data_IF_472762221189
#
_entry.id   IF_472762221189
#
_cell.length_a   1.000
_cell.length_b   1.000
_cell.length_c   1.000
_cell.angle_alpha   90.00
_cell.angle_beta   90.00
_cell.angle_gamma   90.00
#
_symmetry.space_group_name_H-M   'P 1'
#
loop_
_entity.id
_entity.type
_entity.pdbx_description
1 polymer ?
#
# COMPACT_ATOMS: atom_id res chain seq x y z
N UNK A 1 -26.84 -92.32 -53.18
CA UNK A 1 -26.69 -91.28 -53.55
C UNK A 1 -27.14 -90.33 -53.50
N UNK A 2 -26.72 -88.99 -53.58
CA UNK A 2 -27.38 -87.94 -53.68
C UNK A 2 -28.00 -87.13 -52.33
N UNK A 3 -27.06 -86.31 -51.58
CA UNK A 3 -27.75 -85.44 -51.19
C UNK A 3 -28.96 -84.59 -50.45
N UNK A 4 -29.22 -83.81 -50.01
CA UNK A 4 -29.31 -82.74 -50.04
C UNK A 4 -30.41 -82.16 -48.28
N UNK A 5 -29.82 -80.65 -48.32
CA UNK A 5 -29.65 -80.30 -46.64
C UNK A 5 -31.00 -79.47 -47.01
N UNK A 6 -31.71 -78.78 -45.53
CA UNK A 6 -32.26 -77.62 -45.10
C UNK A 6 -32.58 -77.65 -43.78
N UNK A 7 -31.84 -77.54 -42.63
CA UNK A 7 -31.57 -76.17 -42.05
C UNK A 7 -33.47 -75.76 -41.68
N UNK A 8 -33.36 -75.83 -40.13
CA UNK A 8 -34.10 -74.37 -39.71
C UNK A 8 -33.90 -74.74 -38.03
N UNK A 9 -34.02 -73.77 -37.09
CA UNK A 9 -33.73 -73.09 -35.86
C UNK A 9 -33.90 -74.02 -35.16
N UNK A 10 -33.33 -74.47 -33.69
CA UNK A 10 -32.57 -73.67 -32.28
C UNK A 10 -34.18 -73.46 -31.76
N UNK A 11 -34.37 -74.33 -30.89
CA UNK A 11 -34.24 -73.97 -29.28
C UNK A 11 -33.65 -74.41 -28.13
N UNK A 12 -32.57 -74.80 -27.44
CA UNK A 12 -32.06 -75.92 -26.64
C UNK A 12 -31.78 -74.90 -25.87
N UNK A 13 -32.32 -74.96 -24.05
CA UNK A 13 -31.58 -74.09 -22.63
C UNK A 13 -30.44 -75.19 -22.81
N UNK A 14 -29.56 -74.73 -22.72
CA UNK A 14 -28.12 -75.22 -21.95
C UNK A 14 -27.18 -73.97 -21.37
N UNK A 15 -27.83 -74.89 -19.83
CA UNK A 15 -27.49 -74.44 -18.46
C UNK A 15 -25.43 -74.79 -18.65
N UNK A 16 -24.88 -73.00 -18.43
CA UNK A 16 -23.53 -73.58 -18.36
C UNK A 16 -23.21 -73.09 -16.89
N UNK A 17 -22.61 -73.38 -15.86
CA UNK A 17 -22.68 -73.26 -14.69
C UNK A 17 -20.73 -72.71 -15.34
N UNK A 18 -19.95 -71.83 -15.62
CA UNK A 18 -19.47 -71.24 -16.07
C UNK A 18 -18.77 -70.25 -14.87
N UNK A 19 -17.37 -70.88 -13.30
CA UNK A 19 -16.83 -70.09 -12.60
C UNK A 19 -17.19 -68.54 -12.66
N UNK A 20 -17.68 -68.11 -11.25
CA UNK A 20 -17.77 -66.97 -10.33
C UNK A 20 -15.78 -66.08 -10.98
N UNK A 21 -15.78 -65.47 -11.39
CA UNK A 21 -14.54 -64.97 -11.12
C UNK A 21 -14.88 -63.15 -11.27
N UNK A 22 -15.68 -62.62 -10.03
CA UNK A 22 -15.86 -61.12 -9.16
C UNK A 22 -14.72 -60.63 -9.77
N UNK A 23 -14.10 -60.15 -10.98
CA UNK A 23 -13.42 -59.25 -11.49
C UNK A 23 -13.76 -58.34 -12.35
N UNK A 24 -14.99 -57.93 -11.40
CA UNK A 24 -15.62 -56.45 -11.86
C UNK A 24 -15.94 -55.98 -10.37
N UNK A 25 -15.09 -55.27 -9.95
CA UNK A 25 -14.69 -54.64 -8.99
C UNK A 25 -14.52 -53.36 -10.44
N UNK A 26 -16.17 -52.67 -10.22
CA UNK A 26 -16.65 -51.66 -10.76
C UNK A 26 -15.45 -50.80 -10.07
N UNK A 27 -14.40 -50.16 -10.68
CA UNK A 27 -13.89 -48.79 -10.61
C UNK A 27 -14.46 -47.54 -10.63
N UNK A 28 -15.16 -47.33 -9.54
CA UNK A 28 -16.10 -46.56 -9.24
C UNK A 28 -14.44 -45.07 -9.15
N UNK A 29 -14.81 -44.45 -9.95
CA UNK A 29 -13.73 -43.12 -10.13
C UNK A 29 -13.40 -42.82 -8.93
N UNK A 30 -12.12 -42.74 -8.66
CA UNK A 30 -12.28 -42.58 -6.85
C UNK A 30 -12.01 -41.19 -6.80
N UNK A 31 -13.03 -40.21 -5.97
CA UNK A 31 -13.26 -39.02 -6.11
C UNK A 31 -11.81 -38.63 -5.33
N UNK A 32 -11.13 -37.32 -5.73
CA UNK A 32 -10.43 -36.36 -5.27
C UNK A 32 -10.81 -35.27 -4.90
N UNK A 33 -10.51 -34.35 -3.89
CA UNK A 33 -10.63 -33.07 -3.66
C UNK A 33 -9.35 -31.34 -3.31
N UNK A 34 -8.15 -32.61 -4.05
CA UNK A 34 -7.18 -32.21 -4.65
C UNK A 34 -7.77 -31.26 -6.22
N UNK A 35 -7.37 -30.20 -6.20
CA UNK A 35 -7.87 -29.00 -7.15
C UNK A 35 -7.02 -28.12 -7.34
N UNK A 36 -5.55 -28.39 -8.35
CA UNK A 36 -5.46 -26.37 -8.09
C UNK A 36 -5.76 -25.53 -9.29
N UNK A 37 -6.93 -26.23 -10.27
CA UNK A 37 -7.24 -24.91 -10.98
C UNK A 37 -8.45 -24.09 -10.32
N UNK A 38 -9.03 -24.82 -8.68
CA UNK A 38 -10.21 -24.17 -8.37
C UNK A 38 -9.12 -23.03 -7.07
N UNK A 39 -7.99 -23.48 -6.63
CA UNK A 39 -7.04 -22.38 -6.29
C UNK A 39 -6.77 -21.70 -7.02
N UNK A 40 -6.19 -21.59 -8.68
CA UNK A 40 -5.80 -20.66 -8.82
C UNK A 40 -7.01 -19.48 -9.32
N UNK A 41 -8.45 -20.17 -9.86
CA UNK A 41 -9.43 -19.36 -9.73
C UNK A 41 -9.69 -18.53 -8.55
N UNK A 42 -10.16 -19.44 -7.27
CA UNK A 42 -10.27 -18.03 -6.10
C UNK A 42 -9.13 -17.11 -5.99
N UNK A 43 -7.65 -17.56 -6.36
CA UNK A 43 -6.71 -16.12 -6.53
C UNK A 43 -7.18 -15.15 -7.78
N UNK A 44 -7.24 -15.71 -8.69
CA UNK A 44 -7.79 -14.77 -9.95
C UNK A 44 -8.99 -14.25 -9.58
N UNK A 45 -10.23 -14.21 -9.02
CA UNK A 45 -11.59 -13.98 -8.19
C UNK A 45 -11.00 -13.10 -7.39
N UNK A 46 -10.25 -13.76 -6.38
CA UNK A 46 -9.84 -12.20 -5.58
C UNK A 46 -9.55 -11.43 -5.89
N UNK A 47 -8.19 -11.68 -6.52
CA UNK A 47 -7.41 -10.64 -7.10
C UNK A 47 -8.01 -9.31 -8.15
N UNK A 48 -9.00 -10.22 -8.82
CA UNK A 48 -10.05 -8.86 -10.04
C UNK A 48 -10.69 -8.38 -8.89
N UNK A 49 -11.70 -8.99 -7.74
CA UNK A 49 -12.61 -8.24 -6.74
C UNK A 49 -11.59 -7.23 -6.18
N UNK A 50 -10.50 -7.15 -6.17
CA UNK A 50 -9.47 -5.94 -5.09
C UNK A 50 -9.30 -5.28 -6.14
N UNK A 51 -8.93 -5.00 -7.13
CA UNK A 51 -8.11 -4.40 -8.40
C UNK A 51 -9.72 -3.78 -8.79
N UNK A 52 -10.35 -4.26 -8.82
CA UNK A 52 -11.77 -3.23 -9.22
C UNK A 52 -12.38 -2.48 -8.27
N UNK A 53 -12.38 -2.93 -6.77
CA UNK A 53 -12.50 -2.25 -6.09
C UNK A 53 -11.77 -0.79 -5.28
N UNK A 54 -10.64 -1.23 -5.88
CA UNK A 54 -9.75 -0.08 -5.37
C UNK A 54 -9.47 0.88 -6.66
N UNK A 55 -9.29 0.63 -7.95
CA UNK A 55 -9.69 1.28 -9.14
C UNK A 55 -11.13 2.30 -8.93
N UNK A 56 -12.13 1.75 -8.40
CA UNK A 56 -13.51 2.57 -8.63
C UNK A 56 -13.30 2.91 -7.51
N UNK A 57 -12.87 2.94 -6.43
CA UNK A 57 -12.95 3.64 -4.96
C UNK A 57 -11.69 5.00 -5.17
N UNK A 58 -10.85 5.20 -5.86
CA UNK A 58 -9.84 5.59 -6.34
C UNK A 58 -10.81 6.64 -7.68
N UNK A 59 -11.23 6.05 -8.13
CA UNK A 59 -12.21 7.34 -9.06
C UNK A 59 -13.42 7.63 -8.68
N UNK A 60 -13.52 7.36 -7.38
CA UNK A 60 -14.99 7.85 -6.65
C UNK A 60 -14.84 8.61 -6.02
N UNK A 61 -13.25 8.67 -5.05
CA UNK A 61 -12.72 9.68 -4.33
C UNK A 61 -12.28 11.08 -4.77
N UNK A 62 -13.20 12.01 -4.38
CA UNK A 62 -13.11 13.29 -4.61
C UNK A 62 -11.67 13.93 -3.82
N UNK A 63 -11.46 13.12 -2.56
CA UNK A 63 -10.45 14.09 -1.86
C UNK A 63 -9.03 13.51 -2.65
N UNK A 64 -8.70 12.37 -3.39
CA UNK A 64 -7.65 11.79 -4.04
C UNK A 64 -6.90 11.01 -3.11
N UNK A 65 -6.78 10.49 -1.83
CA UNK A 65 -6.11 10.10 -0.70
C UNK A 65 -5.46 9.13 -0.91
N UNK A 66 -6.31 8.24 -1.64
CA UNK A 66 -5.83 7.06 -1.78
C UNK A 66 -4.95 6.20 -3.40
N UNK A 67 -4.29 6.16 -3.53
CA UNK A 67 -3.22 5.80 -4.99
C UNK A 67 -3.77 3.95 -4.95
N UNK A 68 -4.99 3.81 -5.77
CA UNK A 68 -5.01 2.86 -6.13
C UNK A 68 -3.99 1.47 -6.64
N UNK A 69 -2.95 1.79 -7.30
CA UNK A 69 -2.05 0.99 -7.72
C UNK A 69 -0.71 0.18 -6.34
N UNK A 70 -1.23 1.71 -5.35
CA UNK A 70 -0.44 0.66 -4.00
C UNK A 70 -1.17 0.28 -3.44
N UNK A 71 -2.35 0.10 -3.18
CA UNK A 71 -3.43 -1.11 -3.07
C UNK A 71 -3.50 -2.34 -3.59
N UNK A 72 -3.58 -2.16 -4.91
CA UNK A 72 -3.23 -3.32 -5.84
C UNK A 72 -2.10 -4.03 -6.11
N UNK A 73 -0.94 -2.84 -5.41
CA UNK A 73 0.33 -4.18 -5.11
C UNK A 73 0.46 -4.83 -3.41
N UNK A 74 -0.57 -4.14 -2.71
CA UNK A 74 -0.33 -4.51 -1.52
C UNK A 74 -1.45 -5.90 -1.90
N UNK A 75 -2.10 -6.32 -2.72
CA UNK A 75 -3.08 -7.17 -2.51
C UNK A 75 -2.40 -8.56 -3.10
N UNK A 76 -1.29 -8.31 -4.21
CA UNK A 76 -0.33 -9.46 -4.49
C UNK A 76 0.61 -9.71 -3.38
N UNK A 77 0.87 -9.22 -2.30
CA UNK A 77 1.55 -9.50 -1.10
C UNK A 77 0.92 -10.70 -0.02
N UNK A 78 -0.78 -10.50 -0.68
CA UNK A 78 -1.46 -11.28 0.29
C UNK A 78 -1.25 -12.97 0.04
N UNK A 79 -1.05 -13.53 1.60
CA UNK A 79 -1.02 -15.36 1.69
C UNK A 79 -2.31 -15.79 1.34
N UNK A 80 -2.75 -16.56 0.30
CA UNK A 80 -3.68 -17.14 0.14
C UNK A 80 -3.81 -18.79 -0.50
N UNK A 81 -3.96 -19.14 0.62
CA UNK A 81 -3.98 -20.64 0.55
C UNK A 81 -5.41 -21.02 1.50
N UNK A 82 -5.53 -22.34 0.68
CA UNK A 82 -6.29 -23.71 0.55
C UNK A 82 -6.05 -24.75 0.94
N UNK A 83 -6.42 -24.97 2.25
CA UNK A 83 -6.27 -26.14 3.12
C UNK A 83 -7.03 -27.45 2.24
N UNK A 84 -6.18 -28.84 2.16
CA UNK A 84 -6.50 -30.11 1.27
C UNK A 84 -7.88 -30.09 2.29
N UNK A 85 -8.46 -30.92 1.14
CA UNK A 85 -9.68 -30.79 0.66
C UNK A 85 -10.40 -32.35 1.89
N UNK A 86 -11.18 -32.18 2.65
CA UNK A 86 -11.49 -33.55 2.65
C UNK A 86 -12.60 -33.94 1.88
N UNK A 87 -13.23 -35.28 1.32
CA UNK A 87 -14.18 -35.72 1.07
C UNK A 87 -15.48 -35.87 2.24
N UNK A 88 -16.50 -35.48 2.01
CA UNK A 88 -17.73 -35.92 2.75
C UNK A 88 -19.10 -36.02 1.95
N UNK A 89 -19.79 -36.43 2.27
CA UNK A 89 -21.53 -36.42 1.69
C UNK A 89 -22.01 -34.73 2.38
N UNK A 90 -22.64 -34.90 1.18
CA UNK A 90 -23.84 -32.96 1.67
C UNK A 90 -25.20 -33.82 2.10
N UNK A 91 -26.07 -32.74 3.00
CA UNK A 91 -27.46 -33.64 3.20
C UNK A 91 -28.88 -34.40 2.07
N UNK A 92 -28.01 -34.30 0.82
CA UNK A 92 -28.61 -35.17 0.05
C UNK A 92 -27.83 -36.77 -0.37
N UNK A 93 -26.97 -36.27 0.38
CA UNK A 93 -26.10 -37.89 0.42
C UNK A 93 -24.93 -37.70 -0.98
N UNK A 94 -24.72 -36.58 -1.51
CA UNK A 94 -24.00 -36.46 -2.74
C UNK A 94 -22.49 -36.07 -2.24
N UNK A 95 -21.29 -36.78 -3.22
CA UNK A 95 -19.79 -36.16 -2.79
C UNK A 95 -19.78 -34.83 -2.34
N UNK A 96 -19.21 -34.27 -1.45
CA UNK A 96 -18.56 -32.72 -1.94
C UNK A 96 -17.72 -32.51 -0.87
N UNK A 97 -16.91 -31.82 -1.42
CA UNK A 97 -15.06 -31.70 -0.95
C UNK A 97 -15.81 -30.66 -0.26
N UNK A 98 -14.59 -30.63 1.28
CA UNK A 98 -14.82 -29.42 1.85
C UNK A 98 -13.03 -28.62 2.17
N UNK A 99 -13.02 -27.51 2.16
CA UNK A 99 -11.89 -26.97 2.32
C UNK A 99 -12.18 -25.80 3.01
N UNK A 100 -10.73 -25.37 3.76
CA UNK A 100 -10.68 -24.09 4.74
C UNK A 100 -10.02 -22.98 3.79
N UNK A 101 -10.04 -22.04 3.41
CA UNK A 101 -9.53 -20.61 2.67
C UNK A 101 -9.17 -20.07 3.44
N UNK A 102 -7.67 -19.52 3.94
CA UNK A 102 -7.15 -18.51 4.35
C UNK A 102 -6.07 -17.50 3.54
N UNK A 103 -6.92 -15.89 3.53
CA UNK A 103 -5.96 -15.33 3.63
C UNK A 103 -5.58 -14.19 4.26
N UNK A 104 -4.04 -14.27 4.41
CA UNK A 104 -3.04 -13.34 5.12
C UNK A 104 -2.69 -12.33 4.66
N UNK A 105 -3.23 -10.95 5.25
CA UNK A 105 -2.31 -9.60 5.35
C UNK A 105 -0.86 -9.96 5.94
N UNK A 106 -0.25 -9.40 5.66
CA UNK A 106 1.33 -9.07 5.81
C UNK A 106 1.14 -8.46 7.25
N UNK A 107 1.65 -8.57 8.81
CA UNK A 107 1.98 -7.78 9.87
C UNK A 107 2.21 -6.04 9.50
N UNK A 108 2.92 -5.56 8.62
CA UNK A 108 3.44 -4.75 8.14
C UNK A 108 2.31 -3.59 7.66
N UNK A 109 1.90 -4.20 6.86
CA UNK A 109 0.82 -4.08 6.09
C UNK A 109 -0.36 -3.99 7.18
N UNK A 110 -1.00 -4.95 7.27
CA UNK A 110 -1.84 -5.39 8.64
C UNK A 110 -1.54 -3.27 9.68
N UNK A 111 -0.77 -3.42 10.18
CA UNK A 111 -0.23 -2.18 11.05
C UNK A 111 -0.52 -0.87 10.46
N UNK A 112 -0.37 -0.78 9.30
CA UNK A 112 -0.39 0.33 8.83
C UNK A 112 -1.83 0.56 8.33
N UNK A 113 -2.64 -0.22 7.84
CA UNK A 113 -3.89 -0.16 7.42
C UNK A 113 -4.85 0.16 8.68
N UNK A 114 -4.50 -0.41 10.18
CA UNK A 114 -5.08 0.51 11.09
C UNK A 114 -4.74 1.76 11.44
N UNK A 115 -3.36 2.07 11.36
CA UNK A 115 -2.91 3.25 11.68
C UNK A 115 -3.24 4.50 10.85
N UNK A 116 -3.70 4.32 9.26
CA UNK A 116 -4.11 4.68 8.41
C UNK A 116 -5.82 4.83 8.32
N UNK A 117 -6.44 3.92 9.16
CA UNK A 117 -7.85 4.00 8.57
C UNK A 117 -8.79 5.18 9.35
N UNK A 118 -8.33 6.04 10.33
CA UNK A 118 -8.84 7.36 10.61
C UNK A 118 -9.10 8.33 9.53
N UNK A 119 -7.94 8.47 8.26
CA UNK A 119 -8.14 8.97 7.43
C UNK A 119 -9.23 8.89 6.27
N UNK A 120 -9.98 7.66 6.15
CA UNK A 120 -11.03 7.22 5.35
C UNK A 120 -12.28 6.96 6.00
N UNK A 121 -12.12 6.99 7.33
CA UNK A 121 -13.07 6.46 7.92
C UNK A 121 -13.55 7.34 9.26
N UNK A 122 -12.82 8.40 9.63
CA UNK A 122 -12.66 8.89 10.54
C UNK A 122 -12.59 8.12 11.96
N UNK A 123 -13.10 8.57 13.19
CA UNK A 123 -12.93 7.97 14.54
C UNK A 123 -13.50 6.63 14.90
N UNK A 124 -14.35 5.89 13.53
CA UNK A 124 -14.80 5.03 13.63
C UNK A 124 -14.10 3.60 13.94
N UNK A 125 -14.81 2.47 14.42
CA UNK A 125 -14.35 1.51 14.98
C UNK A 125 -13.85 0.74 13.73
N UNK A 126 -12.83 1.07 13.26
CA UNK A 126 -12.21 -0.33 11.81
C UNK A 126 -12.42 -1.57 12.05
N UNK A 127 -12.16 -2.37 12.70
CA UNK A 127 -12.37 -3.65 12.79
C UNK A 127 -13.72 -4.01 12.99
N UNK A 128 -14.74 -3.29 13.67
CA UNK A 128 -16.13 -3.37 13.90
C UNK A 128 -16.72 -3.29 12.70
N UNK A 129 -16.48 -2.20 12.15
CA UNK A 129 -17.44 -2.32 10.24
C UNK A 129 -16.80 -3.29 9.46
N UNK A 130 -15.16 -3.67 9.69
CA UNK A 130 -14.95 -4.60 8.72
C UNK A 130 -16.07 -6.05 9.29
N UNK A 131 -15.83 -6.71 10.48
CA UNK A 131 -16.46 -7.68 10.79
C UNK A 131 -17.84 -7.50 10.71
N UNK A 132 -18.52 -6.12 10.01
CA UNK A 132 -20.14 -6.53 10.20
C UNK A 132 -20.46 -6.36 8.25
N UNK A 133 -19.19 -6.05 7.84
CA UNK A 133 -19.14 -6.77 6.62
C UNK A 133 -19.18 -7.75 5.80
N UNK A 134 -18.25 -8.31 6.95
CA UNK A 134 -17.59 -10.09 6.68
C UNK A 134 -18.84 -11.01 7.06
N UNK A 135 -20.39 -10.57 8.25
CA UNK A 135 -21.85 -11.10 8.37
C UNK A 135 -22.64 -11.38 7.17
N UNK A 136 -22.85 -12.78 6.96
CA UNK A 136 -23.37 -13.41 6.07
C UNK A 136 -22.86 -14.07 5.57
N UNK A 137 -20.89 -13.97 5.53
CA UNK A 137 -20.18 -14.63 3.61
C UNK A 137 -19.43 -15.97 4.95
N UNK A 138 -19.85 -15.90 6.40
CA UNK A 138 -19.10 -17.30 6.68
C UNK A 138 -17.47 -16.95 6.77
N UNK A 139 -17.09 -15.78 6.69
CA UNK A 139 -15.79 -15.60 7.13
C UNK A 139 -15.52 -14.92 8.40
N UNK A 140 -14.52 -15.25 8.88
CA UNK A 140 -13.99 -14.79 10.46
C UNK A 140 -12.57 -14.00 10.23
N UNK A 141 -12.33 -12.87 10.69
CA UNK A 141 -11.50 -12.40 10.55
C UNK A 141 -10.67 -12.14 12.06
N UNK A 142 -9.30 -12.77 12.37
CA UNK A 142 -8.56 -12.79 13.63
C UNK A 142 -6.96 -12.12 12.96
N UNK A 143 -6.72 -10.75 13.46
CA UNK A 143 -5.42 -10.63 13.55
C UNK A 143 -5.14 -10.92 12.03
N UNK A 144 -5.91 -9.53 11.47
CA UNK A 144 -4.95 -9.82 9.60
C UNK A 144 -5.71 -10.77 8.66
N UNK A 145 -6.28 -12.06 9.31
CA UNK A 145 -6.47 -13.56 8.91
C UNK A 145 -7.80 -13.65 8.53
N UNK A 146 -8.16 -13.93 7.44
CA UNK A 146 -9.41 -13.84 7.00
C UNK A 146 -9.56 -14.87 6.53
N UNK A 147 -11.08 -16.20 7.51
CA UNK A 147 -11.06 -17.47 7.20
C UNK A 147 -12.11 -17.69 6.31
N UNK A 148 -12.60 -18.59 5.45
CA UNK A 148 -13.62 -19.12 4.70
C UNK A 148 -13.79 -20.58 4.60
N UNK A 149 -14.87 -21.46 5.09
CA UNK A 149 -14.87 -22.76 4.78
C UNK A 149 -15.09 -22.21 3.42
N UNK A 150 -14.71 -22.97 2.26
CA UNK A 150 -15.42 -23.28 1.20
C UNK A 150 -15.48 -24.51 0.39
N UNK A 151 -16.74 -24.75 -0.04
CA UNK A 151 -17.64 -26.17 -0.44
C UNK A 151 -17.50 -26.29 -1.76
N UNK A 152 -17.05 -27.27 -2.43
CA UNK A 152 -16.83 -27.33 -4.30
C UNK A 152 -17.08 -28.62 -4.49
N UNK A 153 -17.12 -29.34 -5.92
CA UNK A 153 -17.53 -30.50 -6.23
C UNK A 153 -16.34 -31.47 -6.45
N UNK A 154 -16.05 -32.70 -5.69
CA UNK A 154 -15.14 -33.77 -6.26
C UNK A 154 -14.55 -33.84 -7.64
N UNK A 155 -13.23 -33.84 -7.82
CA UNK A 155 -13.25 -34.23 -8.83
C UNK A 155 -12.77 -36.27 -9.20
N UNK A 156 -12.91 -36.89 -10.49
CA UNK A 156 -12.69 -38.08 -10.07
C UNK A 156 -11.20 -38.34 -10.82
N UNK A 157 -10.43 -38.76 -9.88
CA UNK A 157 -8.92 -39.09 -9.62
C UNK A 157 -8.20 -39.78 -11.41
N UNK A 158 -8.79 -39.79 -12.22
CA UNK A 158 -8.54 -40.30 -13.54
C UNK A 158 -8.89 -39.43 -14.50
N UNK A 159 -9.75 -38.02 -14.45
CA UNK A 159 -9.82 -37.64 -14.88
C UNK A 159 -9.63 -36.39 -15.65
N UNK A 160 -9.41 -36.12 -17.07
CA UNK A 160 -8.74 -35.51 -18.35
C UNK A 160 -9.11 -34.17 -17.73
N UNK A 161 -8.61 -32.47 -18.14
CA UNK A 161 -8.39 -31.14 -17.90
C UNK A 161 -10.08 -31.01 -17.80
N UNK A 162 -10.74 -31.42 -18.69
CA UNK A 162 -12.24 -30.68 -18.52
C UNK A 162 -13.36 -31.14 -17.57
N UNK A 163 -13.01 -32.42 -16.71
CA UNK A 163 -13.73 -32.62 -15.39
C UNK A 163 -12.99 -31.77 -14.18
N UNK A 164 -12.01 -31.67 -14.10
CA UNK A 164 -11.40 -30.75 -13.37
C UNK A 164 -11.58 -29.16 -13.43
N UNK A 165 -11.97 -28.32 -14.47
CA UNK A 165 -12.36 -27.66 -14.53
C UNK A 165 -13.45 -27.62 -14.58
N UNK A 166 -14.67 -28.29 -14.20
CA UNK A 166 -16.40 -28.31 -13.82
C UNK A 166 -16.21 -28.47 -12.46
N UNK A 167 -15.41 -28.87 -11.63
CA UNK A 167 -14.97 -29.21 -10.41
C UNK A 167 -14.84 -27.55 -10.26
N UNK A 168 -13.63 -26.91 -10.85
CA UNK A 168 -13.41 -25.44 -10.21
C UNK A 168 -14.42 -24.69 -10.39
N UNK A 169 -15.44 -24.93 -11.31
CA UNK A 169 -16.92 -23.83 -11.06
C UNK A 169 -18.07 -23.99 -10.24
N UNK A 170 -17.87 -25.54 -9.54
CA UNK A 170 -19.07 -25.42 -8.42
C UNK A 170 -18.68 -25.01 -7.21
N UNK A 171 -17.97 -23.58 -6.87
CA UNK A 171 -18.08 -23.28 -5.29
C UNK A 171 -18.66 -21.86 -5.15
N UNK A 172 -18.59 -21.48 -4.38
CA UNK A 172 -19.53 -20.36 -3.89
C UNK A 172 -18.74 -18.81 -4.11
N UNK A 173 -18.74 -18.85 -5.98
CA UNK A 173 -17.78 -18.29 -7.08
C UNK A 173 -18.31 -16.65 -5.88
N UNK A 174 -19.79 -15.86 -6.24
CA UNK A 174 -20.26 -14.87 -5.61
C UNK A 174 -19.61 -14.78 -3.63
N UNK A 175 -19.76 -15.53 -3.22
CA UNK A 175 -18.76 -15.30 -1.83
C UNK A 175 -17.57 -14.64 -2.11
N UNK A 176 -16.98 -15.52 -3.07
CA UNK A 176 -15.53 -15.46 -2.97
C UNK A 176 -15.64 -13.98 -3.69
N UNK A 177 -15.91 -13.87 -4.37
CA UNK A 177 -15.79 -12.35 -5.29
C UNK A 177 -16.42 -10.84 -4.56
N UNK A 178 -17.48 -11.17 -3.37
CA UNK A 178 -17.92 -10.33 -2.41
C UNK A 178 -16.57 -10.79 -1.04
N UNK A 179 -15.85 -11.46 -0.65
CA UNK A 179 -14.72 -11.69 -0.25
C UNK A 179 -13.76 -10.65 -0.81
N UNK A 180 -13.31 -10.75 -2.10
CA UNK A 180 -12.27 -10.14 -2.56
C UNK A 180 -12.90 -8.62 -2.67
N UNK A 181 -13.80 -8.04 -2.59
CA UNK A 181 -14.21 -6.70 -2.65
C UNK A 181 -14.44 -6.24 -1.54
N UNK A 182 -14.42 -7.13 0.02
CA UNK A 182 -14.09 -6.73 1.20
C UNK A 182 -12.69 -6.55 1.41
N UNK A 183 -12.02 -7.17 0.82
CA UNK A 183 -10.49 -7.28 1.06
C UNK A 183 -9.91 -5.86 0.50
N UNK A 184 -10.75 -5.79 -0.71
CA UNK A 184 -10.29 -4.32 -1.38
C UNK A 184 -10.11 -3.10 -0.40
N UNK A 185 -11.58 -3.18 0.19
CA UNK A 185 -12.38 -2.37 0.73
C UNK A 185 -10.71 -2.09 2.61
N UNK A 186 -10.82 -3.32 3.20
CA UNK A 186 -9.54 -3.46 3.41
C UNK A 186 -8.06 -2.86 3.46
N UNK A 187 -7.71 -3.05 2.82
CA UNK A 187 -6.79 -2.64 1.70
C UNK A 187 -6.48 -1.21 1.66
N UNK A 188 -7.42 -0.20 1.67
CA UNK A 188 -7.47 0.79 0.73
C UNK A 188 -7.05 1.75 1.99
N UNK A 189 -6.80 1.97 3.27
CA UNK A 189 -5.97 2.56 4.09
C UNK A 189 -4.75 2.46 3.82
N UNK A 190 -4.18 1.26 3.65
CA UNK A 190 -2.74 0.54 2.96
C UNK A 190 -1.69 2.18 1.93
N UNK A 191 -3.15 2.28 1.22
CA UNK A 191 -3.36 2.88 -0.06
C UNK A 191 -3.12 4.54 -0.16
N UNK A 192 -3.48 5.01 1.39
CA UNK A 192 -3.06 6.48 1.31
C UNK A 192 -2.03 6.78 1.16
N UNK A 193 -1.99 8.44 0.21
CA UNK A 193 -0.46 8.83 -0.20
C UNK A 193 -0.04 9.24 1.15
N UNK A 194 1.04 9.65 0.68
CA UNK A 194 1.91 10.14 2.15
C UNK A 194 1.73 11.88 2.35
N UNK A 195 0.63 12.34 1.50
CA UNK A 195 0.29 13.70 1.55
C UNK A 195 -1.24 13.53 1.26
N UNK A 196 -1.97 14.32 2.26
CA UNK A 196 -3.39 14.76 1.48
C UNK A 196 -3.97 15.90 1.92
N UNK A 197 -4.69 16.39 1.27
CA UNK A 197 -5.41 17.45 1.26
C UNK A 197 -6.77 17.70 2.21
N UNK A 198 -6.58 18.12 3.23
CA UNK A 198 -7.77 18.28 4.27
C UNK A 198 -8.14 19.92 4.17
N UNK A 199 -9.54 20.49 3.92
CA UNK A 199 -9.85 21.64 3.81
C UNK A 199 -9.08 22.71 3.25
N UNK A 200 -8.66 22.05 1.91
CA UNK A 200 -8.05 22.98 0.89
C UNK A 200 -6.28 22.73 1.02
N UNK A 201 -5.50 22.45 2.31
CA UNK A 201 -4.01 22.72 2.34
C UNK A 201 -3.82 20.91 2.65
N UNK A 202 -2.52 21.06 2.09
CA UNK A 202 -1.60 19.90 1.98
C UNK A 202 -1.24 19.60 3.59
N UNK A 203 -1.66 18.38 3.59
CA UNK A 203 -0.57 17.92 5.03
C UNK A 203 0.17 16.16 4.91
N UNK A 204 1.47 15.99 5.62
CA UNK A 204 1.73 14.47 5.46
C UNK A 204 0.63 13.43 6.23
N UNK A 205 0.29 12.83 5.90
CA UNK A 205 -0.47 11.66 7.03
C UNK A 205 -0.34 11.47 7.99
N UNK A 206 0.71 11.67 8.87
CA UNK A 206 0.96 11.66 10.41
C UNK A 206 0.26 12.78 11.05
N UNK A 207 0.58 14.13 10.12
CA UNK A 207 -0.01 15.15 10.88
C UNK A 207 -1.65 15.49 10.49
N UNK A 208 -2.34 14.63 9.34
CA UNK A 208 -3.41 14.81 8.87
C UNK A 208 -4.14 13.45 10.14
N UNK A 209 -3.77 12.35 10.36
CA UNK A 209 -3.95 11.69 10.96
C UNK A 209 -4.41 12.19 12.73
N UNK A 210 -2.91 12.78 12.86
CA UNK A 210 -3.53 14.11 14.06
C UNK A 210 -4.83 14.86 14.07
N UNK A 211 -4.63 15.71 13.16
CA UNK A 211 -5.97 16.61 12.74
C UNK A 211 -7.57 15.82 13.21
N UNK A 212 -7.25 14.50 12.07
CA UNK A 212 -8.80 14.05 12.72
C UNK A 212 -9.31 13.35 14.06
N UNK A 213 -8.30 12.79 14.33
CA UNK A 213 -8.31 12.73 15.63
C UNK A 213 -8.50 13.72 17.00
N UNK A 214 -7.61 14.53 17.18
CA UNK A 214 -7.78 16.12 17.25
C UNK A 214 -7.77 17.24 16.74
N UNK A 215 -8.99 17.79 16.16
CA UNK A 215 -8.86 18.96 15.30
C UNK A 215 -8.76 20.46 16.21
N UNK A 216 -7.98 20.29 17.36
CA UNK A 216 -7.40 21.50 17.74
C UNK A 216 -6.28 21.28 17.93
N UNK A 217 -5.37 20.47 17.00
CA UNK A 217 -3.97 19.80 17.03
C UNK A 217 -3.45 21.21 16.16
N UNK A 218 -2.04 21.62 16.76
CA UNK A 218 -1.58 22.46 16.49
C UNK A 218 -0.78 21.91 15.32
N UNK A 219 -0.90 21.69 13.95
CA UNK A 219 -0.24 20.80 12.96
C UNK A 219 -0.38 22.30 11.88
N UNK A 220 0.92 22.34 11.22
CA UNK A 220 1.13 23.38 10.41
C UNK A 220 1.22 22.48 8.93
N UNK A 221 0.12 22.93 7.69
CA UNK A 221 0.34 22.41 6.41
C UNK A 221 1.21 22.71 5.34
N UNK A 222 1.68 22.21 4.90
CA UNK A 222 3.13 21.95 3.81
C UNK A 222 3.09 23.04 2.61
N UNK A 223 2.13 23.81 2.57
CA UNK A 223 1.80 24.71 1.34
C UNK A 223 2.01 25.96 2.15
N UNK A 224 1.05 26.04 3.58
CA UNK A 224 1.63 27.28 4.55
C UNK A 224 3.04 27.76 4.97
N UNK A 225 3.86 28.79 4.45
CA UNK A 225 5.36 28.63 5.05
C UNK A 225 4.75 28.97 6.95
N UNK A 226 5.85 28.64 8.14
CA UNK A 226 5.33 28.94 9.15
C UNK A 226 5.29 30.82 9.03
N UNK A 227 4.74 31.56 10.59
CA UNK A 227 5.13 32.43 10.83
C UNK A 227 6.48 32.85 10.77
N UNK A 228 7.06 31.86 11.14
CA UNK A 228 8.83 31.95 11.34
C UNK A 228 9.23 31.95 10.17
N UNK A 229 8.93 30.96 8.97
CA UNK A 229 9.45 31.24 7.83
C UNK A 229 8.95 32.29 6.62
N UNK A 230 7.92 33.33 7.24
CA UNK A 230 7.35 34.46 6.75
C UNK A 230 8.13 35.54 6.84
N UNK A 231 8.62 35.58 8.59
CA UNK A 231 9.64 36.67 8.47
C UNK A 231 11.22 36.20 8.34
N UNK A 232 11.72 35.04 8.02
CA UNK A 232 12.95 34.73 7.53
C UNK A 232 12.67 35.43 6.08
N UNK A 233 11.52 35.42 4.96
CA UNK A 233 11.73 35.86 3.51
C UNK A 233 11.52 37.18 4.23
N UNK A 234 11.08 37.92 4.84
CA UNK A 234 11.02 39.15 5.26
C UNK A 234 12.27 39.80 5.30
N UNK A 235 12.98 39.13 6.22
CA UNK A 235 14.68 39.46 6.56
C UNK A 235 15.47 39.60 5.23
N UNK A 236 15.32 38.12 4.65
CA UNK A 236 16.50 38.14 3.41
C UNK A 236 15.43 38.97 2.14
N UNK A 237 14.77 39.46 1.99
CA UNK A 237 14.00 40.76 1.18
C UNK A 237 13.71 41.93 1.56
N UNK A 238 14.91 42.12 3.08
CA UNK A 238 15.41 43.69 2.90
C UNK A 238 14.09 43.83 3.86
N UNK A 239 12.97 43.46 4.20
CA UNK A 239 11.54 43.94 4.78
C UNK A 239 12.07 43.66 6.30
N UNK A 240 12.56 44.56 6.70
CA UNK A 240 12.59 44.22 8.72
C UNK A 240 11.22 44.63 8.99
N UNK A 241 10.41 43.68 9.75
CA UNK A 241 9.47 44.45 10.83
C UNK A 241 10.00 45.17 11.75
N UNK A 242 9.22 46.65 11.36
CA UNK A 242 9.89 47.49 12.90
C UNK A 242 9.62 47.27 14.31
N UNK A 243 10.52 46.48 14.82
CA UNK A 243 11.16 46.45 16.29
C UNK A 243 10.61 47.97 16.78
N UNK A 244 8.46 47.83 17.06
CA UNK A 244 9.01 49.49 18.32
C UNK A 244 9.39 49.57 19.12
N UNK A 245 10.36 50.08 19.01
CA UNK A 245 10.87 50.94 20.04
C UNK A 245 10.62 52.20 20.77
N UNK A 246 9.54 52.25 21.47
CA UNK A 246 9.06 53.05 22.77
C UNK A 246 10.01 52.82 23.82
N UNK A 247 11.69 53.55 23.60
CA UNK A 247 11.44 54.27 24.68
C UNK A 247 12.37 55.47 24.34
N UNK A 248 12.50 56.58 25.20
CA UNK A 248 12.68 57.48 24.76
C UNK A 248 13.84 57.99 25.20
N UNK A 249 14.57 59.21 24.62
CA UNK A 249 16.42 59.57 24.94
C UNK A 249 16.30 60.34 25.92
N UNK A 250 17.51 59.87 26.73
CA UNK A 250 17.96 60.92 27.88
C UNK A 250 19.75 60.06 27.52
N UNK A 251 20.30 61.55 27.63
CA UNK A 251 21.74 61.37 26.97
C UNK A 251 22.27 61.04 28.83
N UNK A 252 24.07 60.78 28.12
CA UNK A 252 25.52 60.99 28.86
C UNK A 252 25.86 59.65 29.49
N UNK A 253 26.79 59.37 28.54
CA UNK A 253 28.37 59.38 29.40
C UNK A 253 29.14 58.32 30.03
N UNK A 254 29.65 57.19 29.46
CA UNK A 254 30.85 56.71 30.10
C UNK A 254 31.02 54.81 30.46
N UNK A 255 31.63 54.08 29.24
CA UNK A 255 32.64 52.68 30.13
C UNK A 255 32.06 52.21 30.57
N UNK A 256 31.87 51.17 29.45
CA UNK A 256 32.62 49.39 29.42
C UNK A 256 32.65 48.66 30.70
N UNK A 257 32.26 47.60 30.51
CA UNK A 257 32.81 46.04 31.03
C UNK A 257 32.25 45.32 29.96
N UNK A 258 32.86 44.52 29.19
CA UNK A 258 32.64 43.61 28.12
C UNK A 258 32.99 42.37 28.59
N UNK A 259 32.37 41.33 29.45
CA UNK A 259 32.31 40.34 30.26
C UNK A 259 30.67 39.30 29.83
N UNK A 260 29.82 39.21 29.03
CA UNK A 260 28.99 38.19 28.72
C UNK A 260 28.12 38.14 27.41
N UNK A 261 28.89 38.66 26.45
CA UNK A 261 28.46 38.62 25.20
C UNK A 261 28.66 37.55 24.16
N UNK A 262 28.40 36.51 24.42
CA UNK A 262 28.49 35.16 23.90
C UNK A 262 28.86 35.42 22.11
N UNK A 263 30.33 35.43 21.78
CA UNK A 263 30.46 35.14 20.78
C UNK A 263 29.30 34.95 19.31
N UNK A 264 28.43 35.35 18.79
CA UNK A 264 28.12 35.03 17.39
C UNK A 264 29.25 35.43 16.95
N UNK A 265 29.54 34.55 16.46
CA UNK A 265 30.50 34.61 15.14
C UNK A 265 30.03 35.25 13.84
N UNK A 266 30.28 36.68 13.72
CA UNK A 266 30.11 37.72 12.62
C UNK A 266 31.05 36.44 10.80
N UNK A 267 29.56 36.53 9.72
CA UNK A 267 29.84 35.61 9.23
C UNK A 267 30.97 36.13 7.94
N UNK A 268 31.79 36.08 7.87
CA UNK A 268 33.32 37.14 7.07
C UNK A 268 32.69 36.42 5.83
N UNK A 269 32.75 37.51 4.27
CA UNK A 269 32.70 37.41 3.31
C UNK A 269 33.41 36.08 2.44
N UNK A 270 34.16 35.85 3.24
CA UNK A 270 35.13 34.71 2.57
C UNK A 270 34.15 33.56 2.91
N UNK A 271 33.72 33.57 3.92
CA UNK A 271 33.20 32.17 4.90
C UNK A 271 31.71 31.58 3.97
N UNK A 272 30.98 33.27 3.46
CA UNK A 272 29.61 33.23 2.57
C UNK A 272 29.67 32.73 1.51
N UNK A 273 31.07 33.48 0.83
CA UNK A 273 31.17 32.93 -0.62
C UNK A 273 31.56 31.15 -0.50
N UNK A 274 32.35 30.88 0.27
CA UNK A 274 32.59 29.35 0.08
C UNK A 274 31.57 28.39 0.72
N UNK A 275 30.32 29.15 1.48
CA UNK A 275 29.10 28.33 1.16
C UNK A 275 28.16 28.24 0.06
N UNK A 276 27.94 29.73 -0.82
CA UNK A 276 27.55 29.62 -1.86
C UNK A 276 28.02 28.76 -3.12
N UNK A 277 29.74 28.43 -3.21
CA UNK A 277 30.29 27.67 -3.95
C UNK A 277 29.88 26.10 -3.33
N UNK A 278 29.94 25.28 -2.24
CA UNK A 278 29.49 24.40 -1.95
C UNK A 278 27.98 24.22 -2.39
N UNK A 279 26.98 24.97 -2.22
CA UNK A 279 25.82 24.67 -2.12
C UNK A 279 25.67 24.73 -3.61
N UNK A 280 26.21 25.79 -4.93
CA UNK A 280 26.18 25.28 -5.97
C UNK A 280 26.76 24.10 -6.68
N UNK A 281 27.95 23.46 -6.11
CA UNK A 281 28.17 22.38 -6.09
C UNK A 281 27.44 21.16 -6.06
N UNK A 282 26.57 20.98 -4.98
CA UNK A 282 26.03 20.16 -4.48
C UNK A 282 24.45 19.81 -5.56
N UNK A 283 24.38 21.75 -5.51
CA UNK A 283 23.44 21.76 -6.27
C UNK A 283 23.31 20.89 -8.10
N UNK A 284 24.26 21.22 -8.84
CA UNK A 284 25.08 20.65 -10.05
C UNK A 284 25.49 19.11 -9.46
N UNK A 285 25.82 18.54 -8.51
CA UNK A 285 25.85 16.57 -8.12
C UNK A 285 24.53 16.40 -8.49
N UNK A 286 23.24 17.13 -7.62
CA UNK A 286 21.62 16.35 -7.45
C UNK A 286 21.39 16.44 -8.82
N UNK A 287 21.85 17.52 -9.40
CA UNK A 287 20.81 17.42 -10.90
C UNK A 287 21.55 16.85 -12.21
N UNK A 288 23.10 16.55 -11.62
CA UNK A 288 23.44 15.49 -13.21
C UNK A 288 23.12 14.09 -12.40
N UNK A 289 23.03 13.45 -10.88
CA UNK A 289 22.68 12.26 -10.66
C UNK A 289 21.27 12.06 -10.92
N UNK A 290 20.51 12.99 -10.94
CA UNK A 290 18.74 12.80 -11.17
C UNK A 290 18.96 12.80 -12.22
N UNK A 291 19.19 13.68 -13.73
CA UNK A 291 19.83 13.36 -15.07
C UNK A 291 19.87 12.28 -15.87
N UNK A 292 20.66 11.21 -14.78
CA UNK A 292 21.68 10.06 -14.94
C UNK A 292 20.45 8.80 -14.59
N UNK A 293 19.72 8.78 -13.75
CA UNK A 293 18.56 7.98 -13.67
C UNK A 293 17.80 7.32 -14.74
N UNK A 294 17.73 5.99 -14.56
CA UNK A 294 17.21 5.34 -15.61
C UNK A 294 15.52 6.17 -15.68
N UNK A 295 14.75 6.23 -16.89
CA UNK A 295 13.70 6.82 -16.83
C UNK A 295 12.44 6.10 -16.13
N UNK A 296 12.44 4.95 -15.80
CA UNK A 296 11.10 4.54 -15.63
C UNK A 296 11.40 4.88 -13.86
N UNK A 297 12.55 4.62 -13.36
CA UNK A 297 12.98 5.23 -11.49
C UNK A 297 12.72 6.59 -11.20
N UNK A 298 13.38 7.32 -12.41
CA UNK A 298 13.41 9.22 -12.50
C UNK A 298 11.34 9.17 -12.70
N UNK A 299 10.37 8.79 -13.16
CA UNK A 299 8.87 8.82 -13.90
C UNK A 299 8.52 8.29 -11.75
N UNK A 300 8.95 7.12 -11.49
CA UNK A 300 8.48 6.85 -10.01
C UNK A 300 8.98 8.14 -9.17
N UNK A 301 10.32 8.09 -8.79
CA UNK A 301 10.20 9.24 -8.23
C UNK A 301 10.12 10.85 -8.38
N UNK A 302 9.90 11.09 -9.27
CA UNK A 302 9.29 12.52 -9.48
C UNK A 302 8.67 13.12 -8.99
N UNK A 303 7.60 12.80 -8.74
CA UNK A 303 6.36 13.11 -7.24
C UNK A 303 7.47 13.43 -5.65
N UNK A 304 8.65 12.24 -5.56
CA UNK A 304 9.38 12.34 -4.62
C UNK A 304 10.19 13.24 -4.41
N UNK A 305 10.89 13.82 -5.68
CA UNK A 305 11.72 14.66 -5.73
C UNK A 305 11.05 15.95 -5.84
N UNK A 306 10.14 15.90 -6.04
CA UNK A 306 9.34 18.00 -5.89
C UNK A 306 9.01 17.76 -4.34
N UNK A 307 8.47 16.48 -3.72
CA UNK A 307 7.83 16.75 -2.52
C UNK A 307 9.27 17.23 -1.70
N UNK A 308 10.69 16.34 -1.92
CA UNK A 308 12.23 17.16 -0.78
C UNK A 308 12.74 18.19 -1.65
N UNK A 309 12.22 18.71 -2.78
CA UNK A 309 12.26 19.98 -2.93
C UNK A 309 11.65 21.02 -1.86
N UNK A 310 10.36 20.95 -1.82
CA UNK A 310 9.38 21.57 -1.13
C UNK A 310 10.04 21.69 0.08
N UNK A 311 10.22 20.21 0.73
CA UNK A 311 10.30 20.12 2.16
C UNK A 311 11.62 20.92 2.34
N UNK A 312 12.60 20.65 1.61
CA UNK A 312 14.20 21.37 1.67
C UNK A 312 13.97 22.66 1.86
N UNK A 313 13.41 23.89 1.13
CA UNK A 313 12.99 24.95 1.00
C UNK A 313 12.48 25.82 1.98
N UNK A 314 11.48 25.10 2.58
CA UNK A 314 10.93 25.16 4.06
C UNK A 314 11.87 25.42 4.73
N UNK A 315 12.10 24.05 5.19
CA UNK A 315 13.01 24.38 6.56
C UNK A 315 14.79 24.69 6.23
N UNK A 316 15.05 25.32 5.11
CA UNK A 316 16.24 25.75 5.25
C UNK A 316 15.75 27.44 5.46
N UNK A 317 14.41 27.88 4.94
CA UNK A 317 14.44 29.02 4.98
C UNK A 317 13.86 29.82 6.86
N UNK A 318 13.25 28.28 7.28
CA UNK A 318 13.05 28.57 8.84
C UNK A 318 14.83 28.69 9.37
N UNK A 319 15.26 27.77 8.82
CA UNK A 319 16.92 27.78 9.62
C UNK A 319 17.09 29.22 9.94
N UNK A 320 17.11 29.80 8.09
CA UNK A 320 17.35 31.47 8.16
C UNK A 320 17.05 32.50 9.16
N UNK A 321 15.65 31.96 9.48
CA UNK A 321 14.96 33.11 10.04
C UNK A 321 15.50 33.16 11.39
N UNK A 322 16.29 32.41 11.98
CA UNK A 322 17.07 32.85 13.29
C UNK A 322 18.19 33.49 13.49
N UNK A 323 18.85 34.28 12.33
CA UNK A 323 19.53 35.04 11.72
C UNK A 323 19.56 36.69 12.44
N UNK A 324 20.10 37.08 12.51
CA UNK A 324 20.11 38.53 13.26
C UNK A 324 20.88 39.39 12.01
N UNK A 325 21.08 38.73 10.70
CA UNK A 325 21.60 39.82 9.56
C UNK A 325 21.92 39.19 8.66
N UNK A 326 20.89 39.72 7.57
CA UNK A 326 20.91 39.25 6.09
C UNK A 326 22.05 37.83 5.56
N UNK A 327 23.36 38.41 5.77
CA UNK A 327 24.03 37.69 5.01
C UNK A 327 24.45 36.21 6.15
N UNK A 328 24.30 36.54 7.02
CA UNK A 328 23.81 35.22 8.45
C UNK A 328 22.70 34.14 8.09
N UNK A 329 21.85 35.17 7.43
CA UNK A 329 20.41 34.61 7.03
C UNK A 329 20.75 33.42 6.01
N UNK A 330 21.58 33.86 5.30
CA UNK A 330 21.54 33.25 3.68
C UNK A 330 22.82 32.23 3.75
N UNK A 331 23.97 32.27 4.38
CA UNK A 331 24.86 31.69 5.31
C UNK A 331 23.69 30.48 6.03
N UNK A 332 23.12 30.21 7.17
CA UNK A 332 22.44 29.28 7.44
C UNK A 332 21.38 27.91 6.57
N UNK A 333 21.01 29.66 5.13
CA UNK A 333 19.63 28.83 4.54
C UNK A 333 20.81 28.11 3.16
N UNK A 334 21.75 28.53 3.28
CA UNK A 334 22.92 27.85 2.25
C UNK A 334 23.06 26.55 3.04
N UNK A 335 23.74 26.56 3.87
CA UNK A 335 24.37 25.35 4.80
C UNK A 335 22.98 24.50 5.10
N UNK A 336 22.22 24.59 5.35
CA UNK A 336 21.38 23.45 5.44
C UNK A 336 21.01 23.18 3.67
N UNK A 337 20.85 23.50 2.94
CA UNK A 337 20.06 23.22 1.46
C UNK A 337 20.90 22.13 1.13
N UNK A 338 22.74 22.76 1.33
CA UNK A 338 23.69 22.08 0.99
C UNK A 338 23.63 20.70 1.77
N UNK A 339 23.11 20.88 3.11
CA UNK A 339 23.50 19.82 4.06
C UNK A 339 22.41 18.27 3.39
N UNK A 340 20.83 18.66 3.16
CA UNK A 340 20.16 18.09 2.59
C UNK A 340 20.20 17.80 0.96
N UNK A 341 20.88 18.50 0.67
CA UNK A 341 21.37 18.29 -0.74
C UNK A 341 22.22 16.95 -0.92
N UNK A 342 22.87 16.87 0.21
CA UNK A 342 23.70 16.01 0.19
C UNK A 342 23.74 14.39 0.44
N UNK A 343 22.84 14.73 1.44
CA UNK A 343 21.43 13.74 2.07
C UNK A 343 21.11 12.94 1.15
N UNK A 344 20.06 13.77 0.26
CA UNK A 344 19.57 12.94 -1.54
C UNK A 344 20.20 12.65 -2.24
N UNK A 345 21.67 13.02 -2.41
CA UNK A 345 22.77 12.69 -2.92
C UNK A 345 23.05 10.96 -2.95
N UNK A 346 22.95 11.09 -1.54
CA UNK A 346 23.30 9.79 -1.22
C UNK A 346 22.24 8.64 -1.39
N UNK A 347 20.95 9.41 -0.89
CA UNK A 347 19.64 8.66 -1.23
C UNK A 347 19.42 8.00 -2.86
N UNK A 348 19.70 9.32 -3.57
CA UNK A 348 19.57 8.58 -4.94
C UNK A 348 20.15 8.19 -5.91
N UNK A 349 21.41 7.52 -5.00
CA UNK A 349 22.83 6.77 -5.10
C UNK A 349 22.58 5.49 -5.10
N UNK A 350 21.53 4.79 -4.24
CA UNK A 350 20.84 3.91 -4.32
C UNK A 350 20.28 3.41 -5.48
N UNK A 351 19.84 4.12 -6.23
CA UNK A 351 19.18 3.72 -8.01
C UNK A 351 20.37 3.81 -8.85
N UNK A 352 21.50 4.77 -9.07
CA UNK A 352 22.48 4.77 -9.90
C UNK A 352 22.29 2.98 -10.36
N UNK A 353 22.70 2.79 -11.45
CA UNK A 353 22.60 1.14 -12.28
C UNK A 353 24.11 1.58 -12.33
N UNK A 354 24.85 0.43 -11.71
CA UNK A 354 26.29 0.00 -11.60
C UNK A 354 26.61 -0.66 -13.33
#
# INVERSE_FOLDING_TARGET
MKKSIFVYSIISVLSLAACSRDDTASSSPQLSCNSEQLRNQIQQTLQTGIDNNARQFAQNDSRQFVDAEKVIGASHELNIALSDGKLDKDSNGNPICSSELKITVPANIWQQIQTNAPLLFGKSDFIGRLNQQLQGNSVTLHDGVFTKPVQYAPVASNTNAASATNAASNFDQAGIQTLGTVLGNTLLPYGIKDTVVIAGHTYNRADAITLITDPNAKVLPLDQPSSTAQMASAILNGHLPAMNSDHQVDGNHIQKNPEDSNKQADVTANQLQMTRDNNRNANSVINTQWRNLDDTVRKTLQHEQQKWIARKTSQCQEKAAKADSPAHAEFLRLECDTQMTNERIKYLSGYALH
#
